data_IF_076991680560
#
_entry.id   IF_076991680560
#
_cell.length_a   1.000
_cell.length_b   1.000
_cell.length_c   1.000
_cell.angle_alpha   90.00
_cell.angle_beta   90.00
_cell.angle_gamma   90.00
#
_symmetry.space_group_name_H-M   'P 1'
#
loop_
_entity.id
_entity.type
_entity.pdbx_description
1 polymer ?
#
# COMPACT_ATOMS: atom_id res chain seq x y z
N UNK A 1 -28.55 -0.65 12.48
CA UNK A 1 -27.31 0.57 12.02
C UNK A 1 -26.80 0.73 13.11
N UNK A 2 -25.55 -0.09 12.89
CA UNK A 2 -24.41 0.12 13.51
C UNK A 2 -23.79 1.77 12.92
N UNK A 3 -23.67 1.98 14.17
CA UNK A 3 -22.61 3.04 13.99
C UNK A 3 -21.17 2.88 14.05
N UNK A 4 -20.80 2.92 13.04
CA UNK A 4 -19.46 2.59 12.80
C UNK A 4 -18.69 3.42 13.71
N UNK A 5 -17.78 2.55 14.31
CA UNK A 5 -16.77 3.57 15.43
C UNK A 5 -15.90 4.15 14.80
N UNK A 6 -15.54 5.50 14.69
CA UNK A 6 -14.04 5.79 14.10
C UNK A 6 -12.97 6.28 15.00
N UNK A 7 -12.00 5.56 14.41
CA UNK A 7 -10.92 5.65 15.31
C UNK A 7 -10.17 7.17 15.05
N UNK A 8 -9.85 7.94 15.69
CA UNK A 8 -8.67 9.32 15.49
C UNK A 8 -7.55 8.85 15.40
N UNK A 9 -7.13 8.65 13.95
CA UNK A 9 -5.27 8.45 14.07
C UNK A 9 -4.86 9.77 14.08
N UNK A 10 -3.56 9.87 14.71
CA UNK A 10 -2.69 10.40 15.53
C UNK A 10 -2.57 11.15 13.93
N UNK A 11 -2.31 12.35 14.19
CA UNK A 11 -2.06 13.87 12.88
C UNK A 11 -0.60 14.05 13.49
N UNK A 12 0.45 14.35 12.36
CA UNK A 12 1.97 14.90 13.22
C UNK A 12 2.26 15.64 11.99
N UNK A 13 2.23 16.81 12.35
CA UNK A 13 2.48 18.02 11.73
C UNK A 13 4.10 17.94 11.35
N UNK A 14 4.67 17.62 10.10
CA UNK A 14 6.03 17.30 9.71
C UNK A 14 7.27 18.59 9.43
N UNK A 15 6.58 19.87 9.69
CA UNK A 15 7.41 21.13 10.19
C UNK A 15 7.44 21.13 12.01
N UNK A 16 6.68 20.45 12.68
CA UNK A 16 6.89 20.42 14.19
C UNK A 16 8.58 20.08 14.31
N UNK A 17 8.99 20.64 15.70
CA UNK A 17 10.30 20.24 15.85
C UNK A 17 9.78 18.87 16.86
N UNK A 18 8.80 18.51 17.22
CA UNK A 18 8.85 16.83 17.74
C UNK A 18 8.02 16.09 16.80
N UNK A 19 8.18 16.35 15.41
CA UNK A 19 7.76 15.20 14.48
C UNK A 19 8.18 14.09 14.34
N UNK A 20 9.72 14.00 14.84
CA UNK A 20 9.90 12.63 14.56
C UNK A 20 9.42 11.31 16.00
N UNK A 21 9.67 12.16 16.89
CA UNK A 21 9.11 11.51 18.66
C UNK A 21 7.90 11.58 18.11
N UNK A 22 6.77 11.92 17.80
CA UNK A 22 5.21 12.20 17.49
C UNK A 22 5.05 11.26 16.33
N UNK A 23 5.59 10.94 15.41
CA UNK A 23 5.43 9.87 14.24
C UNK A 23 5.96 8.16 15.03
N UNK A 24 6.73 8.42 15.49
CA UNK A 24 7.46 7.29 16.35
C UNK A 24 6.54 6.52 17.21
N UNK A 25 5.58 7.43 18.33
CA UNK A 25 4.52 7.37 19.54
C UNK A 25 3.84 6.66 18.49
N UNK A 26 3.27 7.56 17.28
CA UNK A 26 1.92 7.21 16.23
C UNK A 26 2.31 5.71 15.66
N UNK A 27 2.98 5.19 14.99
CA UNK A 27 3.17 4.16 14.55
C UNK A 27 3.65 3.16 15.88
N UNK A 28 4.21 3.30 16.83
CA UNK A 28 4.26 2.66 18.04
C UNK A 28 2.74 2.22 18.44
N UNK A 29 2.01 2.75 18.43
CA UNK A 29 0.90 2.81 19.06
C UNK A 29 -0.35 2.43 18.08
N UNK A 30 -0.08 2.59 16.96
CA UNK A 30 -1.68 2.22 15.99
C UNK A 30 -1.09 1.35 14.60
N UNK A 31 0.69 1.77 14.51
CA UNK A 31 0.99 1.02 13.06
C UNK A 31 0.34 1.88 12.21
N UNK A 32 -0.49 3.18 12.18
CA UNK A 32 -0.99 4.38 11.74
C UNK A 32 -0.82 5.78 12.25
N UNK A 33 -0.68 6.81 11.34
CA UNK A 33 -0.37 8.35 11.17
C UNK A 33 -0.90 8.80 10.14
N UNK A 34 -1.51 10.00 10.62
CA UNK A 34 -1.66 11.24 9.56
C UNK A 34 -0.70 12.22 9.26
N UNK A 35 0.01 12.69 8.07
CA UNK A 35 0.85 13.97 7.94
C UNK A 35 0.36 14.59 7.58
N UNK A 36 0.39 15.93 8.24
CA UNK A 36 0.22 17.50 7.50
C UNK A 36 1.25 17.70 7.53
N UNK A 37 1.47 19.04 6.19
CA UNK A 37 2.69 19.68 6.16
C UNK A 37 4.19 18.64 5.61
N UNK A 38 3.46 17.68 4.58
CA UNK A 38 3.87 16.63 4.18
C UNK A 38 4.79 16.60 3.08
N UNK A 39 4.75 18.32 2.42
CA UNK A 39 5.73 18.96 1.34
C UNK A 39 4.97 18.26 -0.36
N UNK A 40 3.87 17.27 -0.35
CA UNK A 40 3.87 16.82 -1.56
C UNK A 40 3.42 18.16 -2.29
N UNK A 41 4.14 18.91 -3.62
CA UNK A 41 2.71 20.25 -4.33
C UNK A 41 0.91 19.28 -4.42
N UNK A 42 0.24 20.14 -4.48
CA UNK A 42 -0.81 20.17 -4.73
C UNK A 42 -1.30 20.62 -6.35
N UNK A 43 -0.11 21.33 -7.00
CA UNK A 43 -0.32 21.18 -8.13
C UNK A 43 0.05 19.53 -8.83
N UNK A 44 1.21 18.92 -8.65
CA UNK A 44 1.00 17.61 -9.21
C UNK A 44 0.41 16.51 -8.68
N UNK A 45 0.14 16.83 -7.55
CA UNK A 45 -1.35 15.85 -6.90
C UNK A 45 -2.90 16.19 -7.51
N UNK A 46 -3.03 17.67 -8.31
CA UNK A 46 -4.32 17.70 -8.92
C UNK A 46 -3.71 17.05 -10.59
N UNK A 47 -3.08 17.34 -10.87
CA UNK A 47 -2.45 16.65 -12.72
C UNK A 47 -2.34 15.33 -12.36
N UNK A 48 -1.91 14.33 -11.54
CA UNK A 48 -1.50 13.14 -10.95
C UNK A 48 -3.14 12.77 -11.33
N UNK A 49 -3.73 13.09 -10.41
CA UNK A 49 -5.48 13.07 -10.45
C UNK A 49 -6.64 12.63 -11.43
N UNK A 50 -5.62 14.00 -12.46
CA UNK A 50 -6.85 14.12 -13.37
C UNK A 50 -6.25 13.07 -14.52
N UNK A 51 -4.83 12.98 -14.60
CA UNK A 51 -4.39 11.62 -15.07
C UNK A 51 -5.05 9.99 -15.29
N UNK A 52 -5.41 10.20 -14.12
CA UNK A 52 -5.77 8.72 -13.26
C UNK A 52 -7.40 9.05 -13.48
N UNK A 53 -8.10 10.07 -13.53
CA UNK A 53 -9.58 10.06 -14.03
C UNK A 53 -9.80 9.31 -15.92
N UNK A 54 -8.79 10.22 -16.47
CA UNK A 54 -8.95 10.50 -18.21
C UNK A 54 -8.85 8.81 -18.02
N UNK A 55 -7.63 8.00 -17.41
CA UNK A 55 -7.38 6.78 -17.59
C UNK A 55 -8.21 5.58 -17.55
N UNK A 56 -8.44 5.61 -15.64
CA UNK A 56 -9.62 4.60 -15.53
C UNK A 56 -11.62 4.94 -15.73
N UNK A 57 -11.54 6.19 -16.49
CA UNK A 57 -12.67 6.47 -17.17
C UNK A 57 -12.50 6.03 -19.35
N UNK A 58 -11.19 5.67 -19.17
CA UNK A 58 -11.42 4.89 -20.42
C UNK A 58 -12.40 3.05 -20.38
N UNK A 59 -12.88 2.82 -21.39
CA UNK A 59 -13.24 1.19 -22.21
C UNK A 59 -12.56 0.28 -20.93
N UNK A 60 -12.91 -0.62 -20.88
CA UNK A 60 -11.98 -1.79 -19.90
C UNK A 60 -11.23 -2.65 -21.23
N UNK A 61 -11.31 -2.41 -22.77
CA UNK A 61 -10.89 -2.98 -23.48
C UNK A 61 -9.13 -2.59 -24.01
N UNK A 62 -9.36 -0.77 -24.05
CA UNK A 62 -8.36 0.26 -24.23
C UNK A 62 -7.30 -0.02 -23.05
N UNK A 63 -7.91 -0.41 -21.51
CA UNK A 63 -7.31 -0.79 -20.42
C UNK A 63 -6.79 -1.91 -20.35
N UNK A 64 -7.00 -3.12 -20.59
CA UNK A 64 -6.60 -3.98 -21.11
C UNK A 64 -5.23 -4.00 -21.66
N UNK A 65 -5.14 -3.34 -22.59
CA UNK A 65 -4.06 -3.47 -23.49
C UNK A 65 -2.33 -2.88 -23.06
N UNK A 66 -2.86 -2.45 -21.24
CA UNK A 66 -1.83 -2.39 -20.43
C UNK A 66 -1.42 -3.00 -19.73
N UNK A 67 -2.07 -3.66 -19.32
CA UNK A 67 -1.38 -5.31 -18.63
C UNK A 67 -0.16 -5.33 -18.63
N UNK A 68 0.75 -5.82 -17.54
CA UNK A 68 1.73 -6.29 -17.96
C UNK A 68 1.91 -7.83 -17.89
N UNK A 69 3.01 -8.24 -19.31
CA UNK A 69 2.58 -9.41 -19.74
C UNK A 69 3.39 -10.81 -18.65
N UNK A 70 3.90 -10.04 -17.92
CA UNK A 70 4.83 -10.86 -16.63
C UNK A 70 3.83 -10.44 -15.47
N UNK A 71 2.84 -11.64 -15.05
CA UNK A 71 2.46 -11.55 -13.86
C UNK A 71 3.28 -10.96 -12.61
N UNK A 72 4.04 -11.19 -12.62
CA UNK A 72 4.94 -10.42 -11.50
C UNK A 72 6.00 -9.48 -11.12
N UNK A 73 5.32 -8.58 -12.33
CA UNK A 73 6.23 -7.21 -12.63
C UNK A 73 5.40 -6.34 -11.67
N UNK A 74 4.68 -6.43 -10.93
CA UNK A 74 3.41 -5.50 -10.46
C UNK A 74 3.47 -4.20 -10.98
N UNK A 75 3.52 -4.19 -12.17
CA UNK A 75 3.18 -3.04 -13.33
C UNK A 75 2.31 -3.49 -13.97
N UNK A 76 1.74 -1.56 -14.69
CA UNK A 76 0.72 -1.51 -15.15
C UNK A 76 -0.69 -1.94 -14.83
N UNK A 77 -1.76 -1.73 -15.79
CA UNK A 77 -3.21 -1.68 -15.41
C UNK A 77 -3.31 -3.42 -14.94
N UNK A 78 -4.49 -3.15 -13.73
CA UNK A 78 -4.53 -4.75 -13.05
C UNK A 78 -6.27 -4.21 -13.24
N UNK A 79 -6.82 -5.02 -13.87
CA UNK A 79 -8.38 -5.58 -14.22
C UNK A 79 -9.30 -5.46 -12.25
N UNK A 80 -10.51 -5.33 -12.22
CA UNK A 80 -11.44 -5.77 -11.26
C UNK A 80 -11.65 -7.01 -11.03
N UNK A 81 -11.25 -7.59 -9.59
CA UNK A 81 -11.32 -9.14 -9.75
C UNK A 81 -10.37 -9.68 -10.14
N UNK A 82 -9.18 -9.00 -10.72
CA UNK A 82 -8.19 -10.12 -10.81
C UNK A 82 -7.02 -10.35 -9.18
N UNK A 83 -7.63 -9.71 -8.62
CA UNK A 83 -6.70 -9.84 -7.05
C UNK A 83 -7.90 -10.20 -5.87
N UNK A 84 -7.13 -10.98 -5.20
CA UNK A 84 -7.65 -11.12 -3.98
C UNK A 84 -6.80 -11.31 -2.51
N UNK A 85 -6.81 -10.05 -1.90
CA UNK A 85 -5.88 -10.04 -1.40
C UNK A 85 -6.02 -10.64 -0.18
N UNK A 86 -6.77 -11.12 0.69
CA UNK A 86 -6.92 -11.95 2.22
C UNK A 86 -6.24 -13.39 1.33
N UNK A 87 -6.03 -13.68 0.04
CA UNK A 87 -5.72 -15.04 0.22
C UNK A 87 -3.71 -14.79 0.33
N UNK A 88 -3.32 -13.91 0.92
CA UNK A 88 -2.03 -13.37 1.53
C UNK A 88 -2.15 -14.11 2.69
N UNK A 89 -3.11 -13.75 3.77
CA UNK A 89 -3.49 -14.76 4.85
C UNK A 89 -3.71 -15.62 5.10
N UNK A 90 -4.14 -16.31 3.65
CA UNK A 90 -4.81 -18.05 3.58
C UNK A 90 -5.73 -18.14 3.65
N UNK A 91 -6.37 -16.80 3.60
CA UNK A 91 -8.07 -16.77 4.04
C UNK A 91 -8.72 -16.68 2.41
N UNK A 92 -9.59 -17.73 1.86
CA UNK A 92 -10.83 -17.70 0.47
C UNK A 92 -11.24 -16.47 0.89
N UNK A 93 -11.41 -15.99 -0.33
CA UNK A 93 -12.41 -14.84 0.00
C UNK A 93 -12.54 -14.51 -2.16
N UNK A 94 -13.77 -13.83 -2.33
CA UNK A 94 -14.48 -13.50 -3.17
C UNK A 94 -12.95 -12.65 -4.01
N UNK A 95 -12.83 -12.50 -5.47
CA UNK A 95 -11.93 -11.49 -5.83
C UNK A 95 -12.40 -10.07 -5.46
N UNK A 96 -11.81 -9.11 -5.30
CA UNK A 96 -11.84 -7.80 -4.69
C UNK A 96 -12.37 -6.78 -5.90
N UNK A 97 -12.71 -5.98 -5.52
CA UNK A 97 -13.85 -4.96 -6.38
C UNK A 97 -13.07 -3.51 -7.24
N UNK A 98 -11.73 -3.60 -6.54
CA UNK A 98 -10.98 -2.42 -7.32
C UNK A 98 -10.33 -2.37 -8.65
N UNK A 99 -9.88 -1.49 -9.32
CA UNK A 99 -8.93 -1.95 -10.44
C UNK A 99 -7.81 -1.02 -9.95
N UNK A 100 -6.45 -1.07 -10.41
CA UNK A 100 -5.26 -0.10 -10.36
C UNK A 100 -4.32 0.23 -11.74
N UNK A 101 -3.97 0.77 -11.61
CA UNK A 101 -2.38 1.16 -12.28
C UNK A 101 -1.22 1.20 -11.68
N UNK A 102 -0.39 0.26 -11.69
CA UNK A 102 0.87 0.35 -10.85
C UNK A 102 2.00 1.00 -11.96
N UNK A 103 3.00 1.88 -10.91
CA UNK A 103 3.97 2.34 -11.70
C UNK A 103 5.04 2.47 -11.09
N UNK A 104 6.03 2.79 -12.04
CA UNK A 104 7.57 3.21 -11.30
C UNK A 104 8.53 3.81 -12.47
N UNK A 105 9.18 4.32 -12.00
CA UNK A 105 10.14 4.69 -13.24
C UNK A 105 10.78 3.36 -14.03
N UNK A 106 10.78 3.41 -15.09
CA UNK A 106 11.72 2.35 -15.81
C UNK A 106 13.36 2.47 -15.23
N UNK A 107 13.26 1.06 -14.76
CA UNK A 107 15.08 0.93 -14.17
C UNK A 107 16.13 1.52 -15.33
N UNK A 108 17.01 1.71 -14.87
CA UNK A 108 18.42 2.26 -15.60
C UNK A 108 19.40 1.18 -16.08
N UNK A 109 19.37 1.43 -17.07
CA UNK A 109 20.06 -0.17 -18.18
C UNK A 109 19.07 -1.32 -18.51
N UNK A 110 17.76 -0.42 -18.30
CA UNK A 110 16.78 -1.93 -18.58
C UNK A 110 16.36 -2.55 -17.55
N UNK A 111 15.37 -3.73 -18.13
CA UNK A 111 14.36 -4.71 -17.21
C UNK A 111 15.66 -5.51 -16.70
N UNK A 112 16.42 -5.67 -15.76
CA UNK A 112 17.30 -6.70 -15.29
C UNK A 112 16.76 -7.40 -13.99
N UNK A 113 15.53 -7.34 -13.52
CA UNK A 113 15.33 -8.60 -12.66
C UNK A 113 13.04 -8.04 -12.51
N UNK A 114 12.68 -9.46 -12.04
CA UNK A 114 11.21 -9.29 -12.19
C UNK A 114 10.86 -8.50 -11.33
N UNK A 115 11.00 -8.29 -10.31
CA UNK A 115 9.89 -6.65 -9.55
C UNK A 115 10.24 -5.55 -10.22
N UNK A 116 11.46 -5.44 -10.86
CA UNK A 116 11.43 -4.35 -11.34
C UNK A 116 11.69 -4.25 -13.20
N UNK A 117 10.50 -4.15 -13.32
CA UNK A 117 9.89 -4.29 -14.97
C UNK A 117 10.19 -2.95 -15.85
N UNK A 118 9.67 -2.66 -16.70
CA UNK A 118 9.37 -1.45 -17.38
C UNK A 118 7.89 -1.39 -17.20
N UNK A 119 7.66 -0.35 -17.00
CA UNK A 119 5.55 0.40 -16.75
C UNK A 119 5.10 0.28 -18.07
N UNK A 120 4.57 -0.60 -18.86
CA UNK A 120 3.58 -0.39 -19.70
C UNK A 120 2.85 1.12 -19.68
N UNK A 121 3.39 1.98 -20.32
CA UNK A 121 2.74 3.77 -20.03
C UNK A 121 1.83 3.55 -21.40
N UNK A 122 0.43 4.13 -20.88
CA UNK A 122 -0.74 4.22 -21.68
C UNK A 122 -0.73 5.85 -22.41
N UNK A 123 0.26 6.38 -22.65
CA UNK A 123 0.27 7.86 -23.28
C UNK A 123 0.15 8.28 -24.50
N UNK A 124 -0.03 6.77 -25.31
CA UNK A 124 -0.92 6.53 -26.68
C UNK A 124 -2.09 6.98 -26.25
N UNK A 125 -2.84 6.87 -26.07
CA UNK A 125 -4.46 7.14 -25.38
C UNK A 125 -4.51 7.93 -24.36
N UNK A 126 -4.13 8.56 -23.41
CA UNK A 126 -3.76 9.61 -22.34
C UNK A 126 -2.38 10.26 -22.23
N UNK A 127 -2.32 11.23 -22.96
CA UNK A 127 -1.38 11.86 -23.37
C UNK A 127 -0.58 12.31 -21.93
N UNK A 128 0.48 12.44 -21.73
CA UNK A 128 1.28 13.25 -20.47
C UNK A 128 0.95 12.14 -18.88
N UNK A 129 0.54 11.30 -19.17
CA UNK A 129 0.12 9.81 -18.18
C UNK A 129 1.32 9.15 -17.24
N UNK A 130 2.04 9.37 -17.99
CA UNK A 130 3.68 8.70 -17.50
C UNK A 130 4.12 10.21 -16.23
N UNK A 131 4.44 11.10 -17.19
CA UNK A 131 4.88 12.05 -16.52
C UNK A 131 4.47 12.35 -15.32
N UNK A 132 3.16 12.91 -15.16
CA UNK A 132 1.82 13.00 -14.24
C UNK A 132 2.30 11.97 -13.44
N UNK A 133 2.55 10.79 -13.11
CA UNK A 133 2.83 9.58 -12.62
C UNK A 133 4.25 9.90 -12.25
N UNK A 134 4.91 10.03 -12.75
CA UNK A 134 6.54 10.26 -12.66
C UNK A 134 6.57 11.38 -11.60
N UNK A 135 6.02 12.44 -11.96
CA UNK A 135 5.62 13.46 -11.03
C UNK A 135 5.51 13.26 -9.82
N UNK A 136 4.35 12.71 -9.80
CA UNK A 136 4.05 11.70 -8.46
C UNK A 136 4.56 10.60 -7.41
N UNK A 137 5.01 10.22 -8.12
CA UNK A 137 6.74 9.15 -7.46
C UNK A 137 7.51 9.74 -7.19
N UNK A 138 7.81 10.92 -7.59
CA UNK A 138 8.89 11.53 -7.29
C UNK A 138 8.88 12.42 -5.39
N UNK A 139 7.49 12.82 -5.95
CA UNK A 139 7.06 13.52 -4.40
C UNK A 139 7.16 12.62 -3.41
N UNK A 140 6.69 11.37 -3.58
CA UNK A 140 6.07 10.13 -2.62
C UNK A 140 7.71 9.65 -2.08
N UNK A 141 8.65 9.68 -3.44
CA UNK A 141 10.21 9.36 -2.57
C UNK A 141 10.50 9.95 -2.11
N UNK A 142 10.75 11.73 -2.37
CA UNK A 142 11.09 12.67 -1.78
C UNK A 142 10.32 12.34 0.22
N UNK A 143 9.47 12.53 -0.04
CA UNK A 143 8.47 12.11 1.29
C UNK A 143 9.04 11.44 1.66
N UNK A 144 9.15 10.17 1.70
CA UNK A 144 9.51 8.14 1.96
C UNK A 144 11.57 8.53 2.72
N UNK A 145 12.21 8.87 1.65
CA UNK A 145 13.40 9.48 2.59
C UNK A 145 13.75 10.22 3.58
N UNK A 146 12.48 11.27 3.64
CA UNK A 146 12.42 12.08 4.70
C UNK A 146 12.18 11.05 6.14
N UNK A 147 11.10 10.31 5.73
CA UNK A 147 10.35 9.59 6.78
C UNK A 147 11.55 8.65 7.02
N UNK A 148 12.62 7.57 5.74
CA UNK A 148 13.35 6.33 6.23
C UNK A 148 14.82 7.64 7.36
N UNK A 149 14.52 8.61 7.41
CA UNK A 149 15.73 9.43 8.07
C UNK A 149 15.09 9.27 9.62
N UNK A 150 13.91 9.93 9.50
CA UNK A 150 13.10 9.82 11.06
C UNK A 150 13.44 8.36 11.03
N UNK A 151 12.76 6.93 10.39
CA UNK A 151 13.01 5.93 11.23
C UNK A 151 14.20 5.35 11.43
N UNK A 152 15.12 5.63 11.15
CA UNK A 152 16.60 5.28 11.49
C UNK A 152 16.81 6.53 12.67
N UNK A 153 17.01 7.57 12.86
CA UNK A 153 16.75 8.24 14.36
C UNK A 153 16.30 7.31 15.68
N UNK A 154 15.01 7.17 15.20
CA UNK A 154 13.90 6.56 15.80
C UNK A 154 14.27 5.06 16.78
N UNK A 155 14.77 3.90 15.52
CA UNK A 155 15.07 2.53 15.59
C UNK A 155 16.63 2.55 15.90
N UNK A 156 17.09 3.17 15.36
CA UNK A 156 18.83 2.99 14.94
C UNK A 156 18.99 1.93 13.75
N UNK A 157 18.12 1.87 12.83
CA UNK A 157 18.23 0.88 12.04
C UNK A 157 19.25 1.48 10.73
N UNK A 158 20.41 1.32 11.04
CA UNK A 158 21.97 2.06 10.50
C UNK A 158 21.30 2.09 9.10
N UNK A 159 21.42 2.80 8.17
CA UNK A 159 21.71 2.77 6.54
C UNK A 159 20.41 2.25 6.14
N UNK A 160 19.28 2.46 6.67
CA UNK A 160 18.03 2.77 5.95
C UNK A 160 17.99 3.53 4.54
N UNK A 161 18.02 5.04 4.83
CA UNK A 161 17.87 5.77 3.85
C UNK A 161 18.77 5.25 2.63
N UNK A 162 19.67 4.71 3.33
CA UNK A 162 20.97 4.66 2.20
C UNK A 162 20.80 3.69 0.99
N UNK A 163 19.87 2.29 1.65
CA UNK A 163 19.72 1.14 1.07
C UNK A 163 18.23 1.29 0.93
N UNK A 164 17.50 2.13 0.80
CA UNK A 164 15.92 2.43 -0.15
C UNK A 164 16.18 3.06 -1.30
N UNK A 165 15.25 3.33 -2.08
CA UNK A 165 15.11 4.24 -3.28
C UNK A 165 15.53 3.43 -4.49
N UNK A 166 16.36 2.71 -4.36
CA UNK A 166 16.74 1.81 -5.83
C UNK A 166 16.08 0.61 -5.60
N UNK A 167 15.13 0.15 -4.94
CA UNK A 167 14.36 -0.95 -4.63
C UNK A 167 13.08 -0.78 -5.56
N UNK A 168 12.13 -1.83 -5.40
CA UNK A 168 10.82 -2.05 -6.33
C UNK A 168 9.81 -0.84 -5.58
N UNK A 169 10.00 0.39 -5.63
CA UNK A 169 9.21 1.17 -5.35
C UNK A 169 8.38 1.16 -6.36
N UNK A 170 6.77 1.45 -5.38
CA UNK A 170 5.79 1.20 -6.58
C UNK A 170 4.44 2.40 -6.34
N UNK A 171 4.60 3.20 -6.71
CA UNK A 171 3.14 4.09 -6.57
C UNK A 171 1.46 3.29 -7.66
N UNK A 172 0.58 2.96 -6.68
CA UNK A 172 -0.22 2.09 -7.29
C UNK A 172 -1.88 3.12 -7.36
N UNK A 173 -1.88 3.67 -8.62
CA UNK A 173 -3.19 4.35 -8.36
C UNK A 173 -4.39 3.35 -8.26
N UNK A 174 -5.18 3.50 -7.27
CA UNK A 174 -6.51 2.56 -6.65
C UNK A 174 -7.60 3.19 -7.34
N UNK A 175 -8.41 2.63 -8.28
CA UNK A 175 -9.58 3.55 -7.95
C UNK A 175 -10.84 2.19 -8.24
N UNK A 176 -11.81 2.57 -7.49
CA UNK A 176 -13.12 1.77 -7.40
C UNK A 176 -13.97 2.61 -7.94
N UNK A 177 -15.05 2.11 -9.02
CA UNK A 177 -16.08 2.79 -9.52
C UNK A 177 -17.44 1.86 -9.42
N UNK A 178 -18.62 1.98 -9.10
CA UNK A 178 -19.34 0.97 -8.89
C UNK A 178 -19.98 1.02 -10.50
N UNK A 179 -20.66 -0.08 -10.73
CA UNK A 179 -21.30 -0.62 -12.17
C UNK A 179 -22.10 0.66 -12.82
N UNK A 180 -21.69 0.78 -14.37
CA UNK A 180 -22.28 2.20 -15.24
C UNK A 180 -23.88 1.87 -14.74
N UNK A 181 -24.01 1.31 -13.94
CA UNK A 181 -26.00 1.48 -13.78
C UNK A 181 -26.17 2.15 -12.28
N UNK A 182 -24.74 2.45 -11.33
CA UNK A 182 -24.90 2.66 -10.01
C UNK A 182 -24.97 1.80 -9.24
N UNK A 183 -25.43 0.39 -9.39
CA UNK A 183 -25.77 -0.48 -8.27
C UNK A 183 -24.27 -1.03 -8.04
N UNK A 184 -23.93 -1.35 -6.92
CA UNK A 184 -22.60 -2.22 -6.48
C UNK A 184 -23.31 -3.92 -6.21
N UNK A 185 -22.66 -4.11 -7.24
CA UNK A 185 -22.93 -5.62 -7.24
C UNK A 185 -21.91 -6.32 -6.33
N UNK A 186 -22.23 -6.66 -5.04
CA UNK A 186 -21.09 -7.36 -3.92
C UNK A 186 -21.89 -8.96 -4.18
N UNK A 187 -21.24 -9.90 -3.62
CA UNK A 187 -21.00 -11.13 -3.22
C UNK A 187 -21.35 -10.72 -1.97
N UNK A 188 -21.42 -11.91 -1.40
CA UNK A 188 -21.45 -11.98 0.37
C UNK A 188 -19.77 -12.06 0.56
N UNK A 189 -19.39 -11.47 1.53
CA UNK A 189 -18.11 -10.92 1.97
C UNK A 189 -16.77 -10.28 1.15
N UNK A 190 -17.52 -9.99 -0.14
CA UNK A 190 -16.89 -9.54 -0.99
C UNK A 190 -16.17 -7.98 -0.42
N UNK A 191 -15.39 -7.42 -0.56
CA UNK A 191 -14.41 -6.28 0.00
C UNK A 191 -14.00 -5.47 -1.65
N UNK A 192 -14.09 -4.20 -1.36
CA UNK A 192 -13.48 -3.24 -2.09
C UNK A 192 -11.95 -4.09 -2.75
N UNK A 193 -11.41 -4.13 -1.50
CA UNK A 193 -9.90 -4.41 -1.19
C UNK A 193 -10.05 -5.12 -0.02
N UNK A 194 -9.69 -6.46 -0.10
CA UNK A 194 -9.72 -7.21 1.07
C UNK A 194 -8.86 -7.34 2.02
N UNK A 195 -9.17 -7.75 3.47
CA UNK A 195 -8.28 -7.27 4.76
C UNK A 195 -6.61 -8.20 4.59
N UNK A 196 -5.61 -7.22 4.73
CA UNK A 196 -4.20 -7.51 4.25
C UNK A 196 -3.18 -6.47 5.55
N UNK A 197 -1.96 -7.19 5.28
CA UNK A 197 -1.28 -5.90 5.46
C UNK A 197 -0.14 -5.76 4.71
N UNK A 198 0.75 -4.62 4.53
CA UNK A 198 1.25 -4.47 3.72
C UNK A 198 2.70 -4.96 3.97
N UNK A 199 3.43 -5.20 2.48
CA UNK A 199 4.90 -6.33 2.05
C UNK A 199 5.72 -5.17 2.45
N UNK A 200 6.06 -3.94 2.80
CA UNK A 200 6.60 -2.83 2.70
C UNK A 200 7.53 -2.35 3.81
N UNK A 201 8.66 -1.47 3.76
CA UNK A 201 8.94 -0.87 5.03
C UNK A 201 7.70 -0.17 5.75
N UNK A 202 7.45 0.72 4.73
CA UNK A 202 5.87 1.57 4.92
C UNK A 202 5.17 2.01 3.58
N UNK A 203 3.76 2.35 3.99
CA UNK A 203 3.04 2.55 2.52
C UNK A 203 2.74 3.85 3.06
N UNK A 204 2.67 5.07 2.26
CA UNK A 204 2.60 6.55 2.07
C UNK A 204 0.93 6.30 1.29
N UNK A 205 -0.29 6.62 1.36
CA UNK A 205 -0.93 6.76 1.20
C UNK A 205 -1.97 7.82 1.06
N UNK A 206 -1.93 8.63 -0.51
CA UNK A 206 -2.52 9.63 -0.40
C UNK A 206 -4.47 9.31 -0.79
N UNK A 207 -5.32 9.33 0.06
CA UNK A 207 -6.61 8.77 -0.36
C UNK A 207 -7.75 10.05 -0.43
N UNK A 208 -8.79 10.13 -1.10
CA UNK A 208 -10.02 10.87 -0.79
C UNK A 208 -10.42 10.81 0.61
N UNK A 209 -10.92 11.64 1.33
CA UNK A 209 -11.65 11.86 2.39
C UNK A 209 -13.27 11.51 2.86
N UNK A 210 -12.89 9.99 2.30
CA UNK A 210 -14.23 9.15 2.20
C UNK A 210 -14.20 7.98 2.76
N UNK A 211 -15.30 7.64 3.33
CA UNK A 211 -15.50 5.85 4.07
C UNK A 211 -15.09 4.81 3.29
N UNK A 212 -14.51 3.91 4.21
CA UNK A 212 -14.47 2.35 3.51
C UNK A 212 -13.39 2.04 3.81
N UNK A 213 -11.94 3.06 4.23
CA UNK A 213 -10.78 2.30 4.59
C UNK A 213 -10.85 2.13 6.49
N UNK A 214 -11.08 0.87 6.78
CA UNK A 214 -11.04 0.17 7.92
C UNK A 214 -9.62 -0.39 8.52
N UNK A 215 -9.22 -0.15 9.87
CA UNK A 215 -8.18 -1.07 10.48
C UNK A 215 -8.63 -1.81 11.66
N UNK A 216 -7.89 -2.85 12.18
CA UNK A 216 -8.26 -3.45 13.02
C UNK A 216 -7.08 -2.79 13.96
N UNK A 217 -8.70 -2.40 15.38
CA UNK A 217 -7.93 -2.03 16.42
C UNK A 217 -7.38 -2.78 17.44
N UNK A 218 -6.82 -2.37 18.44
CA UNK A 218 -6.38 -2.72 20.01
C UNK A 218 -6.93 -3.64 20.33
N UNK A 219 -8.66 -3.93 20.39
CA UNK A 219 -9.02 -4.53 20.45
C UNK A 219 -9.59 -6.26 20.25
N UNK A 220 -8.72 -5.76 18.54
CA UNK A 220 -9.59 -6.71 17.30
C UNK A 220 -10.34 -6.37 16.83
N UNK A 221 -11.46 -5.40 16.69
CA UNK A 221 -12.71 -5.04 16.11
C UNK A 221 -12.25 -3.61 15.04
N UNK A 222 -12.74 -4.12 13.81
CA UNK A 222 -12.54 -2.94 12.67
C UNK A 222 -13.27 -1.71 12.79
N UNK A 223 -12.47 -0.88 12.63
CA UNK A 223 -12.82 1.01 12.58
C UNK A 223 -12.78 1.17 11.85
N UNK A 224 -13.14 2.58 11.36
CA UNK A 224 -13.27 3.15 9.92
C UNK A 224 -12.29 3.89 10.52
N UNK A 225 -11.76 4.59 8.95
CA UNK A 225 -10.65 6.33 8.97
C UNK A 225 -10.99 6.76 7.90
N UNK A 226 -10.94 7.80 7.96
CA UNK A 226 -11.57 9.01 7.10
C UNK A 226 -10.32 9.68 7.01
N UNK A 227 -9.20 9.39 5.78
CA UNK A 227 -8.28 10.83 5.54
C UNK A 227 -8.55 12.17 5.82
N UNK A 228 -7.86 13.47 6.18
CA UNK A 228 -8.43 14.53 5.67
C UNK A 228 -7.69 15.16 4.28
N UNK A 229 -8.68 16.30 3.92
CA UNK A 229 -8.23 16.46 2.12
C UNK A 229 -7.12 16.19 1.97
N UNK A 230 -6.12 17.10 3.09
CA UNK A 230 -5.05 17.44 2.36
C UNK A 230 -3.76 16.78 3.12
N UNK A 231 -4.20 16.05 3.91
CA UNK A 231 -2.73 15.27 4.60
C UNK A 231 -2.98 13.90 3.87
N UNK A 232 -1.71 12.69 4.11
CA UNK A 232 -0.99 11.68 3.68
C UNK A 232 -1.18 10.85 5.02
N UNK A 233 -1.65 9.81 5.06
CA UNK A 233 -2.12 8.58 5.67
C UNK A 233 0.03 7.60 5.70
N UNK A 234 0.17 7.09 6.41
CA UNK A 234 1.53 6.36 6.70
C UNK A 234 0.97 5.09 7.56
N UNK A 235 1.26 3.73 7.21
CA UNK A 235 1.36 2.74 7.41
C UNK A 235 2.49 2.19 7.58
N UNK A 236 2.29 1.68 8.80
CA UNK A 236 3.88 0.59 9.10
C UNK A 236 3.58 -1.16 7.97
N UNK A 237 4.47 -1.32 7.39
CA UNK A 237 4.57 -2.60 6.54
C UNK A 237 5.35 -3.74 7.65
N UNK A 238 5.45 -4.90 6.83
CA UNK A 238 5.79 -6.40 7.37
C UNK A 238 7.42 -6.24 7.59
N UNK A 239 7.88 -5.67 6.89
CA UNK A 239 9.41 -5.26 6.86
C UNK A 239 10.06 -4.64 8.12
N UNK A 240 8.97 -3.46 8.26
CA UNK A 240 9.48 -2.27 9.52
C UNK A 240 8.78 -3.02 10.73
N UNK A 241 8.07 -3.25 10.97
CA UNK A 241 7.45 -4.58 11.91
C UNK A 241 8.15 -5.77 12.44
N UNK A 242 8.70 -6.20 11.38
CA UNK A 242 9.87 -7.79 11.74
C UNK A 242 11.20 -6.78 12.16
N UNK A 243 11.41 -5.57 11.89
CA UNK A 243 13.16 -4.74 12.20
C UNK A 243 12.43 -4.47 13.67
N UNK A 244 11.72 -3.97 13.68
CA UNK A 244 11.17 -3.28 15.46
C UNK A 244 10.54 -4.79 16.47
N UNK A 245 10.62 -5.73 15.76
CA UNK A 245 10.35 -7.04 16.57
C UNK A 245 8.42 -6.98 17.22
N UNK A 246 7.71 -6.60 16.11
CA UNK A 246 6.14 -5.93 16.05
C UNK A 246 6.31 -5.04 16.99
N UNK A 247 6.90 -4.32 17.97
CA UNK A 247 6.65 -3.04 18.51
C UNK A 247 6.19 -1.64 17.93
N UNK A 248 6.59 -1.87 16.35
CA UNK A 248 5.48 -0.74 15.54
C UNK A 248 4.69 -2.13 14.55
N UNK A 249 3.56 -2.40 14.60
CA UNK A 249 2.63 -3.22 14.46
C UNK A 249 2.26 -2.86 13.31
N UNK A 250 2.17 -4.16 11.52
CA UNK A 250 1.99 -4.18 10.85
C UNK A 250 0.62 -4.60 11.00
N UNK A 251 -0.38 -3.44 10.74
CA UNK A 251 -2.08 -3.80 11.24
C UNK A 251 -2.78 -4.28 9.78
N UNK A 252 -3.75 -5.02 10.13
CA UNK A 252 -4.65 -5.56 9.12
C UNK A 252 -5.76 -4.40 8.71
N UNK A 253 -5.39 -4.12 7.41
CA UNK A 253 -6.30 -3.32 6.49
C UNK A 253 -7.29 -3.35 5.63
N UNK A 254 -8.17 -3.14 5.15
CA UNK A 254 -8.94 -3.27 4.20
C UNK A 254 -9.89 -2.10 3.56
N UNK A 255 -10.62 -2.00 2.70
CA UNK A 255 -11.71 -1.14 2.51
C UNK A 255 -13.13 -1.85 1.71
N UNK A 256 -13.92 -1.81 2.23
CA UNK A 256 -15.41 -1.92 2.26
C UNK A 256 -15.95 -0.96 1.42
N UNK A 257 -17.42 -2.27 0.96
CA UNK A 257 -18.20 -1.84 0.19
C UNK A 257 -19.05 -0.82 0.61
N UNK A 258 -19.10 0.85 -0.52
CA UNK A 258 -20.07 1.73 0.09
C UNK A 258 -21.29 1.48 0.34
N UNK A 259 -22.38 1.58 1.04
CA UNK A 259 -23.45 1.81 1.26
C UNK A 259 -24.22 3.12 0.12
N UNK A 260 -24.76 2.34 -0.49
CA UNK A 260 -26.18 3.01 -1.54
C UNK A 260 -25.97 4.22 -0.90
N UNK A 261 -26.01 4.90 -1.95
CA UNK A 261 -26.03 6.58 -2.09
C UNK A 261 -25.03 7.30 -1.59
N UNK A 262 -24.01 6.69 -0.77
CA UNK A 262 -22.48 7.18 -0.75
C UNK A 262 -21.83 7.54 -1.84
N UNK A 263 -20.99 8.24 -2.04
CA UNK A 263 -19.95 8.23 -3.12
C UNK A 263 -19.71 7.53 -4.27
N UNK A 264 -20.30 7.84 -5.03
CA UNK A 264 -20.15 7.13 -6.37
C UNK A 264 -18.86 6.10 -7.06
N UNK A 265 -17.44 6.95 -5.99
CA UNK A 265 -16.47 6.38 -6.29
C UNK A 265 -15.46 6.56 -5.19
N UNK A 266 -14.23 6.12 -5.10
CA UNK A 266 -12.94 6.03 -4.39
C UNK A 266 -12.12 6.05 -5.10
N UNK A 267 -10.94 6.87 -4.67
CA UNK A 267 -9.48 7.40 -5.45
C UNK A 267 -8.70 7.18 -4.38
N UNK A 268 -7.62 6.90 -4.60
CA UNK A 268 -6.39 6.44 -3.64
C UNK A 268 -4.98 6.19 -4.67
N UNK A 269 -3.81 6.61 -3.86
CA UNK A 269 -2.65 6.20 -4.22
C UNK A 269 -2.16 5.62 -3.23
N UNK A 270 -1.61 4.60 -3.08
CA UNK A 270 -0.04 3.62 -2.29
C UNK A 270 0.73 4.02 -3.11
N UNK A 271 1.79 4.37 -1.78
CA UNK A 271 3.35 4.75 -2.51
C UNK A 271 4.01 3.37 -1.73
N UNK A 272 4.30 1.94 -2.28
CA UNK A 272 4.85 1.35 -1.45
C UNK A 272 6.62 1.17 -0.98
N UNK A 273 7.08 1.84 -0.36
CA UNK A 273 8.23 1.98 -0.04
C UNK A 273 9.13 0.83 0.66
N UNK A 274 9.92 0.55 0.34
CA UNK A 274 10.60 -0.33 0.40
C UNK A 274 12.50 -0.51 0.43
N UNK A 275 12.83 -0.99 1.30
CA UNK A 275 14.72 -1.57 1.23
C UNK A 275 14.86 -2.01 -0.26
N UNK A 276 16.38 -1.79 -0.49
CA UNK A 276 16.45 -2.71 -1.71
C UNK A 276 16.70 -4.29 -1.36
N UNK A 277 16.03 -4.42 -2.91
CA UNK A 277 15.86 -5.97 -3.18
C UNK A 277 17.13 -7.30 -2.16
N UNK A 278 18.11 -6.64 -2.32
CA UNK A 278 19.31 -7.37 -1.79
C UNK A 278 19.48 -6.88 -0.10
N UNK A 279 18.94 -5.91 0.46
CA UNK A 279 18.77 -6.18 1.79
C UNK A 279 18.22 -7.04 2.89
N UNK A 280 18.75 -7.71 4.16
CA UNK A 280 18.13 -8.21 4.99
C UNK A 280 17.50 -7.66 5.82
N UNK A 281 16.30 -7.92 6.63
CA UNK A 281 15.78 -7.48 7.26
C UNK A 281 15.63 -8.82 8.56
N UNK A 282 16.23 -8.01 9.78
CA UNK A 282 15.83 -8.78 11.13
C UNK A 282 15.72 -7.92 12.38
N UNK A 283 14.68 -8.58 13.23
CA UNK A 283 14.47 -7.75 14.59
C UNK A 283 15.94 -7.14 14.78
N UNK A 284 16.03 -5.35 15.00
CA UNK A 284 17.11 -4.99 15.24
C UNK A 284 16.92 -4.71 17.03
N UNK A 285 18.52 -5.07 17.34
CA UNK A 285 18.90 -5.63 18.95
C UNK A 285 18.31 -4.80 20.07
N UNK A 286 18.09 -3.73 19.56
CA UNK A 286 17.02 -2.59 20.29
C UNK A 286 15.41 -2.71 20.60
N UNK A 287 15.06 -3.72 19.93
CA UNK A 287 13.82 -3.97 19.92
C UNK A 287 13.43 -5.62 20.40
N UNK A 288 14.91 -6.04 20.55
CA UNK A 288 14.17 -7.62 21.22
C UNK A 288 14.77 -7.28 22.58
N UNK A 289 13.50 -7.92 23.28
CA UNK A 289 14.01 -7.77 24.43
C UNK A 289 13.62 -8.88 25.26
N UNK A 290 13.25 -10.38 24.97
CA UNK A 290 13.45 -11.63 25.43
C UNK A 290 14.17 -12.25 24.09
N UNK A 291 13.24 -12.28 23.22
CA UNK A 291 13.85 -13.21 21.58
C UNK A 291 13.11 -12.28 20.88
N UNK A 292 13.86 -12.83 19.46
CA UNK A 292 13.55 -12.53 18.37
C UNK A 292 12.67 -13.13 17.52
N UNK A 293 11.51 -12.41 17.72
CA UNK A 293 10.01 -13.07 17.00
C UNK A 293 10.32 -13.38 15.47
N UNK A 294 11.24 -13.18 14.69
CA UNK A 294 11.91 -13.45 13.40
C UNK A 294 12.72 -14.00 13.15
N UNK A 295 13.04 -14.78 12.04
CA UNK A 295 14.65 -14.84 11.54
C UNK A 295 14.21 -13.75 10.11
N UNK A 296 16.32 -13.57 10.02
CA UNK A 296 16.33 -12.54 8.96
C UNK A 296 15.79 -13.00 7.69
N UNK A 297 15.40 -12.50 6.93
CA UNK A 297 14.95 -12.05 5.85
C UNK A 297 15.23 -11.11 4.74
N UNK A 298 15.83 -12.24 3.75
CA UNK A 298 15.42 -10.71 2.17
C UNK A 298 14.49 -10.17 2.10
N UNK A 299 14.01 -9.07 1.45
CA UNK A 299 13.41 -8.54 0.74
C UNK A 299 12.59 -9.02 -0.18
N UNK A 300 13.66 -9.25 -1.13
CA UNK A 300 13.45 -9.96 -2.36
C UNK A 300 12.83 -11.07 -2.73
N UNK A 301 12.96 -11.90 -1.46
CA UNK A 301 12.36 -13.40 -1.05
C UNK A 301 11.25 -12.78 -0.13
N UNK A 302 10.67 -12.30 0.62
CA UNK A 302 9.70 -11.54 0.75
C UNK A 302 8.72 -10.88 0.08
N UNK A 303 9.09 -10.24 -0.83
CA UNK A 303 7.98 -9.69 -1.63
C UNK A 303 7.75 -10.94 -3.00
N UNK A 304 8.78 -11.90 -3.06
CA UNK A 304 8.27 -12.90 -3.80
C UNK A 304 7.10 -14.09 -3.60
N UNK A 305 7.32 -14.19 -2.43
CA UNK A 305 6.28 -15.01 -1.84
C UNK A 305 4.93 -14.25 -1.65
N UNK A 306 5.12 -13.07 -1.20
CA UNK A 306 3.73 -12.43 -1.28
C UNK A 306 3.15 -11.86 -2.56
N UNK A 307 3.79 -11.50 -3.18
CA UNK A 307 3.11 -11.19 -4.20
C UNK A 307 2.55 -12.24 -5.40
N UNK A 308 3.00 -13.61 -5.14
CA UNK A 308 2.57 -15.01 -5.36
C UNK A 308 0.95 -15.35 -4.54
N UNK A 309 1.27 -15.14 -3.42
CA UNK A 309 0.15 -15.37 -2.93
C UNK A 309 -1.38 -14.45 -3.31
N UNK A 310 -0.68 -13.17 -3.22
CA UNK A 310 -2.17 -12.28 -3.36
C UNK A 310 -2.95 -12.35 -4.43
N UNK A 311 -2.21 -12.74 -6.06
CA UNK A 311 -2.80 -13.17 -7.15
C UNK A 311 -4.27 -14.23 -7.13
N UNK A 312 -5.34 -13.96 -7.68
CA UNK A 312 -6.22 -15.22 -7.74
C UNK A 312 -6.01 -15.40 -9.03
N UNK A 313 -4.73 -16.93 -7.81
CA UNK A 313 -4.83 -18.15 -8.73
C UNK A 313 -5.80 -18.51 -9.81
N UNK A 314 -6.00 -18.56 -11.00
CA UNK A 314 -6.21 -19.11 -12.16
C UNK A 314 -5.53 -21.04 -11.21
N UNK A 315 -5.77 -20.99 -9.91
CA UNK A 315 -5.08 -22.38 -8.82
C UNK A 315 -5.91 -23.66 -8.79
N UNK A 316 -5.53 -24.70 -9.83
CA UNK A 316 -5.04 -25.42 -9.13
C UNK A 316 -3.68 -25.66 -9.00
N UNK A 317 -3.71 -26.08 -7.44
CA UNK A 317 -1.99 -26.81 -7.45
C UNK A 317 -0.79 -25.88 -6.61
N UNK A 318 -0.98 -26.05 -5.35
CA UNK A 318 0.40 -25.97 -4.30
C UNK A 318 0.67 -24.19 -3.66
N UNK A 319 -0.24 -24.31 -2.50
CA UNK A 319 -0.11 -23.76 -1.17
C UNK A 319 0.74 -24.30 -0.59
N UNK A 320 2.02 -23.32 -0.42
CA UNK A 320 2.72 -23.66 0.60
C UNK A 320 2.77 -22.80 2.11
N UNK A 321 1.44 -23.33 3.00
CA UNK A 321 1.26 -22.17 3.82
C UNK A 321 2.52 -21.55 4.70
N UNK A 322 2.08 -19.88 4.88
CA UNK A 322 2.67 -19.09 5.87
C UNK A 322 1.51 -19.28 6.74
N UNK A 323 1.01 -20.19 7.66
CA UNK A 323 -0.25 -20.19 8.52
C UNK A 323 0.37 -19.80 9.99
N UNK A 324 1.06 -19.35 10.48
CA UNK A 324 2.19 -18.84 11.35
C UNK A 324 1.30 -17.99 12.39
N UNK A 325 0.56 -16.72 11.74
CA UNK A 325 0.52 -15.54 12.47
C UNK A 325 -1.03 -15.54 12.97
N UNK A 326 -1.86 -16.45 12.80
CA UNK A 326 -3.34 -16.23 13.37
C UNK A 326 -3.34 -17.34 14.68
N UNK A 327 -2.39 -18.10 14.99
CA UNK A 327 -2.28 -18.73 16.82
C UNK A 327 -1.98 -17.43 17.88
N UNK A 328 -1.56 -16.81 17.51
CA UNK A 328 -1.54 -15.68 18.51
C UNK A 328 -2.22 -14.37 18.66
N UNK A 329 -3.42 -14.94 19.52
CA UNK A 329 -4.43 -14.37 19.97
C UNK A 329 -4.32 -14.46 21.25
N UNK A 330 -4.25 -14.01 22.42
CA UNK A 330 -4.34 -14.03 23.97
C UNK A 330 -5.72 -14.75 24.48
#
# INVERSE_FOLDING_TARGET
>A
MQTGNTMPIDTVDLESPEAAVLFGAALARTGFVQLENHGIDPGVRARYRSACDDFFGLPIEAKQRFVHPEPEANRGYRSRGSEALSYSLGEESPPDLFESFNAAPDPEGGASHRLMQSTPWPDEVVPEFSDALADMFSEFANLAQRLDAMVEELTGWTGLAANSGNGPDTAAAINYRPDPDGAERVVAGQQRMGAHSDYTSFTILDAEPVKGLQIVDGDGEWVDIIPDADAVLVNVGDLLAMATNDQWPSILHRVVPMEAGSAPFRRSVAFFHYPNLDVVVEPLPSFVVDEANYAALRVEDHLLDKLVASKVKQLSQSATTTAGRLDQSP
#
